data_IF_953109521519
#
_entry.id   IF_953109521519
#
_cell.length_a   1.000
_cell.length_b   1.000
_cell.length_c   1.000
_cell.angle_alpha   90.00
_cell.angle_beta   90.00
_cell.angle_gamma   90.00
#
_symmetry.space_group_name_H-M   'P 1'
#
loop_
_entity.id
_entity.type
_entity.pdbx_description
1 polymer ?
#
# COMPACT_ATOMS: atom_id res chain seq x y z
N UNK A 1 -8.15 -21.57 17.87
CA UNK A 1 -8.13 -21.32 16.88
C UNK A 1 -7.92 -19.71 16.63
N UNK A 2 -6.80 -19.74 15.80
CA UNK A 2 -5.93 -17.75 15.72
C UNK A 2 -6.66 -17.72 14.18
N UNK A 3 -7.21 -16.56 14.62
CA UNK A 3 -7.69 -15.80 12.99
C UNK A 3 -7.00 -14.55 12.54
N UNK A 4 -6.51 -15.26 11.67
CA UNK A 4 -5.58 -13.87 10.99
C UNK A 4 -6.72 -12.81 10.26
N UNK A 5 -6.61 -11.87 10.60
CA UNK A 5 -7.41 -10.30 10.31
C UNK A 5 -6.52 -9.88 9.47
N UNK A 6 -7.46 -9.73 7.75
CA UNK A 6 -6.80 -8.90 7.05
C UNK A 6 -7.29 -7.71 6.67
N UNK A 7 -6.90 -6.50 6.26
CA UNK A 7 -7.31 -5.14 6.46
C UNK A 7 -6.74 -4.85 4.99
N UNK A 8 -7.06 -4.47 4.28
CA UNK A 8 -7.45 -3.43 3.25
C UNK A 8 -8.09 -2.23 2.41
N UNK A 9 -7.21 -1.57 2.45
CA UNK A 9 -7.60 0.00 2.30
C UNK A 9 -7.16 0.81 1.52
N UNK A 10 -8.13 1.78 0.76
CA UNK A 10 -7.51 3.13 0.08
C UNK A 10 -6.72 4.14 1.06
N UNK A 11 -5.80 4.57 0.53
CA UNK A 11 -4.92 5.82 1.68
C UNK A 11 -4.55 6.69 0.88
N UNK A 12 -4.54 7.94 1.82
CA UNK A 12 -4.24 9.53 1.24
C UNK A 12 -2.58 9.25 1.38
N UNK A 13 -2.13 9.78 0.16
CA UNK A 13 -0.63 9.10 -0.15
C UNK A 13 0.65 10.05 0.97
N UNK A 14 -0.06 11.42 1.44
CA UNK A 14 0.55 12.27 2.44
C UNK A 14 0.02 11.62 3.83
N UNK A 15 0.60 10.14 4.32
CA UNK A 15 0.45 9.66 5.30
C UNK A 15 1.71 9.22 6.03
N UNK A 16 2.32 9.82 7.24
CA UNK A 16 2.50 9.23 8.11
C UNK A 16 3.03 7.38 7.83
N UNK A 17 4.26 6.88 8.02
CA UNK A 17 4.45 5.42 7.66
C UNK A 17 4.56 4.94 6.13
N UNK A 18 3.85 5.45 5.14
CA UNK A 18 3.79 5.65 3.65
C UNK A 18 4.62 5.86 2.92
N UNK A 19 5.12 4.24 2.59
CA UNK A 19 6.41 4.32 1.42
C UNK A 19 6.19 5.33 0.61
N UNK A 20 7.09 6.11 0.46
CA UNK A 20 6.94 7.43 -0.77
C UNK A 20 7.33 6.70 -1.89
N UNK A 21 8.16 5.59 -2.30
CA UNK A 21 8.50 5.31 -3.54
C UNK A 21 7.90 4.56 -4.29
N UNK A 22 6.50 4.16 -3.53
CA UNK A 22 5.54 3.64 -4.45
C UNK A 22 3.90 4.55 -4.87
N UNK A 23 4.33 5.77 -4.15
CA UNK A 23 3.83 6.86 -5.06
C UNK A 23 3.96 7.54 -6.26
N UNK A 24 2.74 7.07 -7.29
CA UNK A 24 2.78 7.67 -8.32
C UNK A 24 2.33 9.47 -8.37
N UNK A 25 3.69 10.20 -8.69
CA UNK A 25 3.65 11.54 -8.82
C UNK A 25 2.51 12.47 -9.74
N UNK A 26 2.57 11.44 -10.47
CA UNK A 26 1.59 11.73 -12.04
C UNK A 26 0.04 11.89 -11.53
N UNK A 27 -0.66 12.70 -12.20
CA UNK A 27 -2.16 12.45 -11.30
C UNK A 27 -3.24 11.63 -12.96
N UNK A 28 -2.47 11.46 -14.02
CA UNK A 28 -2.74 10.73 -15.21
C UNK A 28 -1.78 9.82 -15.21
N UNK A 29 -1.91 8.41 -16.00
CA UNK A 29 -1.26 7.25 -16.08
C UNK A 29 -0.60 8.25 -17.64
N UNK A 30 0.89 7.97 -17.66
CA UNK A 30 1.81 7.94 -18.95
C UNK A 30 1.15 7.61 -20.24
N UNK A 31 0.75 7.69 -21.44
CA UNK A 31 0.83 6.93 -22.45
C UNK A 31 2.04 5.56 -22.64
N UNK A 32 3.45 5.69 -22.22
CA UNK A 32 4.00 4.70 -22.80
C UNK A 32 3.89 3.79 -21.21
N UNK A 33 3.18 4.07 -20.41
CA UNK A 33 3.12 3.29 -19.06
C UNK A 33 2.14 2.13 -19.41
N UNK A 34 2.40 0.58 -19.21
CA UNK A 34 1.49 -0.47 -19.19
C UNK A 34 0.05 0.06 -18.76
N UNK A 35 -0.87 -0.69 -19.26
CA UNK A 35 -1.95 -0.41 -18.42
C UNK A 35 -2.27 -1.28 -16.87
N UNK A 36 -2.81 -1.26 -15.66
CA UNK A 36 -2.97 -2.37 -15.01
C UNK A 36 -1.13 -2.23 -14.45
N UNK A 37 -0.38 -1.38 -14.43
CA UNK A 37 0.90 -1.24 -14.07
C UNK A 37 0.61 -0.71 -12.40
N UNK A 38 1.44 -2.11 -11.48
CA UNK A 38 1.59 -1.39 -9.95
C UNK A 38 2.61 -1.57 -9.62
N UNK A 39 2.79 -1.33 -7.94
CA UNK A 39 4.02 -0.77 -7.60
C UNK A 39 3.91 -1.50 -6.26
N UNK A 40 4.69 -2.23 -5.80
CA UNK A 40 4.36 -3.39 -4.05
C UNK A 40 5.58 -2.78 -3.63
N UNK A 41 5.74 -2.18 -2.24
CA UNK A 41 6.43 -2.27 -1.39
C UNK A 41 5.96 -2.70 0.26
N UNK A 42 6.85 -3.50 0.67
CA UNK A 42 6.47 -3.87 1.84
C UNK A 42 7.36 -3.08 3.09
N UNK A 43 6.87 -2.89 4.15
CA UNK A 43 7.45 -2.54 5.29
C UNK A 43 8.65 -3.28 5.99
N UNK A 44 9.93 -2.76 6.00
CA UNK A 44 10.57 -3.56 6.49
C UNK A 44 10.60 -3.64 7.80
N UNK A 45 10.12 -2.47 8.80
CA UNK A 45 9.95 -2.70 10.16
C UNK A 45 8.78 -3.34 11.01
N UNK A 46 7.76 -3.56 9.58
CA UNK A 46 6.53 -4.50 10.03
C UNK A 46 5.87 -4.82 8.80
N UNK A 47 6.61 -6.32 8.57
CA UNK A 47 6.29 -7.02 6.96
C UNK A 47 5.20 -7.39 7.19
N UNK A 48 4.49 -7.24 8.30
CA UNK A 48 2.56 -7.69 7.92
C UNK A 48 1.50 -6.66 6.74
N UNK A 49 2.66 -5.32 7.22
CA UNK A 49 2.10 -3.89 6.04
C UNK A 49 2.29 -3.82 4.81
N UNK A 50 1.87 -4.07 4.35
CA UNK A 50 2.45 -3.62 2.90
C UNK A 50 1.70 -2.48 1.80
N UNK A 51 2.41 -1.46 1.55
CA UNK A 51 1.96 -0.26 0.33
C UNK A 51 1.42 -0.97 -1.04
N UNK A 52 1.06 -0.48 -1.71
CA UNK A 52 0.84 -0.85 -3.17
C UNK A 52 0.46 0.67 -3.81
N UNK A 53 0.59 0.57 -4.77
CA UNK A 53 0.06 1.52 -5.93
C UNK A 53 -0.84 1.14 -7.52
N UNK A 54 -1.75 1.01 -7.82
CA UNK A 54 -2.14 0.79 -8.93
C UNK A 54 -2.71 1.60 -9.79
N UNK A 55 -2.12 2.29 -11.41
CA UNK A 55 -2.32 2.63 -12.21
C UNK A 55 -2.88 2.58 -13.82
N UNK A 56 -4.07 2.47 -13.69
CA UNK A 56 -4.96 2.25 -14.84
C UNK A 56 -5.32 3.73 -15.90
N UNK A 57 -5.83 4.64 -15.16
CA UNK A 57 -6.27 6.13 -15.86
C UNK A 57 -5.80 6.87 -14.29
N UNK A 58 -5.96 7.05 -13.81
CA UNK A 58 -5.01 7.41 -12.25
C UNK A 58 -4.75 6.41 -11.20
N UNK A 59 -3.77 6.85 -10.51
CA UNK A 59 -3.12 6.26 -9.40
C UNK A 59 -4.19 6.18 -8.53
N UNK A 60 -4.29 5.17 -8.08
CA UNK A 60 -4.56 4.38 -6.52
C UNK A 60 -4.05 3.91 -5.89
N UNK A 61 -3.82 4.22 -4.18
CA UNK A 61 -2.86 3.94 -3.32
C UNK A 61 -3.93 2.94 -2.57
N UNK A 62 -2.81 1.85 -1.82
CA UNK A 62 -3.40 0.93 -0.84
C UNK A 62 -2.25 0.93 -0.03
N UNK A 63 -3.10 0.53 1.17
CA UNK A 63 -2.68 -0.26 2.13
C UNK A 63 -2.74 -1.01 2.47
N UNK A 64 -1.97 -2.44 2.71
CA UNK A 64 -2.70 -3.61 3.31
C UNK A 64 -1.96 -4.27 4.50
N UNK A 65 -2.21 -4.77 5.53
CA UNK A 65 -1.96 -5.33 6.69
C UNK A 65 -2.63 -6.42 6.99
N UNK A 66 -1.70 -7.57 7.50
CA UNK A 66 -1.92 -9.03 7.70
C UNK A 66 -1.63 -8.96 9.13
N UNK A 67 -2.98 -8.71 9.95
CA UNK A 67 -2.77 -8.84 11.81
C UNK A 67 -2.83 -10.06 12.18
N UNK A 68 -1.65 -10.48 13.14
CA UNK A 68 -2.05 -11.45 13.71
C UNK A 68 -2.64 -11.15 15.21
N UNK A 69 -3.51 -11.17 15.79
CA UNK A 69 -4.12 -10.58 17.23
C UNK A 69 -2.69 -10.06 18.67
N UNK A 70 -1.89 -11.04 17.81
CA UNK A 70 -0.46 -10.64 18.41
C UNK A 70 -0.30 -8.99 18.52
N UNK A 71 -0.73 -8.24 19.46
CA UNK A 71 0.03 -6.70 19.71
C UNK A 71 0.70 -5.98 18.82
N UNK A 72 0.06 -5.53 17.93
CA UNK A 72 0.99 -4.36 17.35
C UNK A 72 0.97 -3.25 18.46
N UNK A 73 2.12 -3.28 19.54
CA UNK A 73 2.54 -2.94 20.17
C UNK A 73 2.62 -1.01 19.28
N UNK A 74 1.82 0.03 19.53
CA UNK A 74 1.66 1.01 19.05
C UNK A 74 3.13 1.51 18.84
N UNK A 75 4.11 2.22 17.68
CA UNK A 75 4.64 3.72 17.36
C UNK A 75 3.64 4.46 17.39
#
# INVERSE_FOLDING_TARGET
MHRSVYTVGIIITNRLGFCKDVIHKRKKRPKYMQHDSANIAVSRKCPSMTHRSWVNNKPVHYLANVGNQERCSIC
#
